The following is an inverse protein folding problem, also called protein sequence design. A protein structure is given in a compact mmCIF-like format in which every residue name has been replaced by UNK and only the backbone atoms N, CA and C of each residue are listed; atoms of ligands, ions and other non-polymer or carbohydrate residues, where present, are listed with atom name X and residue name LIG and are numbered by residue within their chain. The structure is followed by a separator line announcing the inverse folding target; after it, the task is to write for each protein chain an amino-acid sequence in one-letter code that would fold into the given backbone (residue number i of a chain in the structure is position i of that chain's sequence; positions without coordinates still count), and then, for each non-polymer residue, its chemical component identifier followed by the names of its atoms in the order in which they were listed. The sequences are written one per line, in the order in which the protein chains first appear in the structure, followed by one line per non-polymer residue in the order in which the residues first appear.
data_IF_758553814493
#
_entry.id   IF_758553814493
#
_cell.length_a   1.000
_cell.length_b   1.000
_cell.length_c   1.000
_cell.angle_alpha   90.00
_cell.angle_beta   90.00
_cell.angle_gamma   90.00
#
_symmetry.space_group_name_H-M   'P 1'
#
loop_
_entity.id
_entity.type
_entity.pdbx_description
1 polymer ?
#
# COMPACT_ATOMS: atom_id res chain seq x y z
N UNK A 1 16.56 5.87 -23.48
CA UNK A 1 16.12 4.78 -22.98
C UNK A 1 15.90 3.85 -23.99
N UNK A 2 16.37 4.31 -25.21
CA UNK A 2 16.90 2.50 -26.21
C UNK A 2 18.15 2.11 -25.91
N UNK A 3 17.84 1.12 -25.60
CA UNK A 3 18.88 -0.29 -25.45
C UNK A 3 19.13 -0.60 -23.41
N UNK A 4 17.80 -0.38 -22.81
CA UNK A 4 18.07 -1.01 -21.75
C UNK A 4 17.84 -2.40 -21.74
N UNK A 5 18.49 -3.38 -21.37
CA UNK A 5 18.32 -4.92 -21.00
C UNK A 5 16.90 -5.29 -20.84
N UNK A 6 16.64 -6.49 -21.15
CA UNK A 6 15.42 -7.33 -20.16
C UNK A 6 16.11 -7.45 -19.34
N UNK A 7 15.69 -7.81 -17.79
CA UNK A 7 16.45 -8.05 -16.79
C UNK A 7 15.23 -9.45 -16.07
N UNK A 8 15.68 -10.50 -15.41
CA UNK A 8 14.93 -11.69 -14.89
C UNK A 8 15.77 -12.12 -14.18
N UNK A 9 15.17 -13.20 -13.16
CA UNK A 9 15.71 -13.98 -12.50
C UNK A 9 17.02 -14.46 -13.04
N UNK A 10 18.39 -14.64 -12.25
CA UNK A 10 19.55 -15.32 -12.48
C UNK A 10 20.05 -13.93 -13.78
N UNK A 11 19.67 -12.71 -14.15
CA UNK A 11 20.28 -11.82 -14.31
C UNK A 11 21.58 -11.04 -13.53
N UNK A 12 22.52 -10.27 -14.20
CA UNK A 12 23.58 -10.04 -13.52
C UNK A 12 24.15 -8.33 -13.91
N UNK A 13 25.07 -7.79 -13.47
CA UNK A 13 26.18 -7.24 -13.69
C UNK A 13 25.27 -5.43 -13.53
N UNK A 14 25.39 -4.20 -13.59
CA UNK A 14 25.25 -3.24 -13.62
C UNK A 14 24.12 -2.31 -13.52
N UNK A 15 23.18 -3.52 -14.85
CA UNK A 15 21.86 -2.92 -14.51
C UNK A 15 20.96 -3.39 -13.60
N UNK A 16 21.20 -4.35 -12.90
CA UNK A 16 20.51 -5.30 -11.98
C UNK A 16 21.19 -4.40 -10.36
N UNK A 17 22.11 -3.94 -10.64
CA UNK A 17 22.12 -3.20 -9.28
C UNK A 17 21.59 -1.93 -9.49
N UNK A 18 21.93 -0.97 -10.63
CA UNK A 18 20.63 0.12 -10.77
C UNK A 18 18.94 -0.08 -10.49
N UNK A 19 18.59 -1.53 -11.13
CA UNK A 19 17.20 -2.05 -10.35
C UNK A 19 17.19 -2.08 -8.80
N UNK A 20 17.94 -2.50 -8.58
CA UNK A 20 18.27 -2.82 -6.61
C UNK A 20 17.96 -1.83 -6.23
N UNK A 21 18.85 -0.45 -6.73
CA UNK A 21 18.72 0.85 -5.93
C UNK A 21 17.69 1.44 -5.62
N UNK A 22 16.98 1.82 -7.58
CA UNK A 22 15.88 2.19 -7.90
C UNK A 22 14.83 1.79 -6.45
N UNK A 23 14.58 0.05 -6.63
CA UNK A 23 13.42 -0.15 -6.22
C UNK A 23 13.71 -0.47 -4.18
N UNK A 24 14.81 -0.30 -4.27
CA UNK A 24 15.16 0.38 -2.43
C UNK A 24 15.01 1.51 -2.31
N UNK A 25 15.18 2.54 -3.09
CA UNK A 25 15.10 3.55 -2.84
C UNK A 25 13.73 3.86 -2.91
N UNK A 26 12.69 3.52 -3.87
CA UNK A 26 11.27 4.08 -3.86
C UNK A 26 10.83 2.54 -2.46
N UNK A 27 11.33 2.87 -1.73
CA UNK A 27 10.68 2.38 -0.34
C UNK A 27 9.65 0.36 -0.35
N UNK A 28 10.38 0.20 -1.65
CA UNK A 28 9.97 -1.13 -2.00
C UNK A 28 10.15 -2.52 -1.73
N UNK A 29 11.41 -2.31 -0.38
CA UNK A 29 12.32 -3.04 0.01
C UNK A 29 12.00 -4.00 1.34
N UNK A 30 10.56 -4.75 1.36
CA UNK A 30 10.40 -4.95 2.72
C UNK A 30 10.99 -6.52 3.16
N UNK A 31 11.58 -6.68 2.29
CA UNK A 31 12.91 -8.23 2.95
C UNK A 31 14.26 -7.47 3.11
N UNK A 32 14.21 -6.57 3.27
CA UNK A 32 15.74 -5.67 3.05
C UNK A 32 16.36 -6.69 1.78
N UNK A 33 15.93 -6.11 0.77
CA UNK A 33 17.06 -6.51 -0.33
C UNK A 33 17.81 -5.89 -0.54
N UNK A 34 19.23 -6.53 -0.85
CA UNK A 34 20.55 -6.09 -1.31
C UNK A 34 21.00 -5.67 -2.31
N UNK A 35 21.76 -4.13 -2.26
CA UNK A 35 22.33 -4.29 -3.85
C UNK A 35 23.58 -4.91 -3.99
N UNK A 36 23.54 -6.61 -4.72
CA UNK A 36 24.08 -7.12 -5.19
C UNK A 36 24.54 -6.84 -6.41
N UNK A 37 24.01 -6.60 -6.99
CA UNK A 37 24.22 -6.74 -9.08
C UNK A 37 23.90 -8.02 -9.46
N UNK A 38 22.63 -8.97 -8.41
CA UNK A 38 22.52 -10.49 -9.21
C UNK A 38 20.78 -10.02 -8.75
N UNK A 39 20.20 -10.24 -9.72
CA UNK A 39 18.54 -10.36 -9.92
C UNK A 39 18.31 -11.90 -8.98
N UNK A 40 17.94 -11.82 -7.98
CA UNK A 40 17.57 -12.84 -6.56
C UNK A 40 16.14 -12.99 -6.50
N UNK A 41 15.84 -13.69 -6.24
CA UNK A 41 14.22 -14.37 -5.54
C UNK A 41 13.97 -13.07 -5.23
N UNK A 42 14.62 -12.16 -4.52
CA UNK A 42 14.16 -10.62 -3.20
C UNK A 42 13.78 -9.69 -4.34
N UNK A 43 15.04 -9.75 -4.94
CA UNK A 43 14.85 -8.65 -6.28
C UNK A 43 13.61 -9.03 -7.44
N UNK A 44 13.42 -10.33 -7.82
CA UNK A 44 12.15 -11.23 -8.27
C UNK A 44 10.64 -10.35 -7.75
N UNK A 45 10.83 -10.25 -6.50
CA UNK A 45 9.58 -10.12 -5.67
C UNK A 45 9.48 -8.73 -5.62
N UNK A 46 10.23 -7.84 -5.28
CA UNK A 46 10.42 -6.30 -5.16
C UNK A 46 10.09 -6.07 -6.68
N UNK A 47 10.55 -6.36 -7.64
CA UNK A 47 10.30 -5.92 -9.32
C UNK A 47 8.52 -6.56 -9.49
N UNK A 48 7.89 -7.52 -9.09
CA UNK A 48 6.51 -7.44 -9.19
C UNK A 48 5.36 -6.68 -8.69
N UNK A 49 6.00 -6.04 -7.17
CA UNK A 49 5.52 -5.66 -6.17
C UNK A 49 5.80 -4.35 -7.05
N UNK A 50 6.50 -3.29 -7.86
CA UNK A 50 6.76 -2.37 -8.30
C UNK A 50 6.00 -2.23 -9.40
N UNK A 51 5.72 -3.62 -10.27
CA UNK A 51 4.79 -3.89 -11.32
C UNK A 51 3.54 -3.52 -11.29
N UNK A 52 2.94 -4.44 -10.12
CA UNK A 52 1.68 -4.34 -8.92
C UNK A 52 0.88 -2.95 -8.68
N UNK A 53 2.04 -1.88 -8.31
CA UNK A 53 1.51 -0.57 -7.89
C UNK A 53 1.76 0.42 -8.91
N UNK A 54 2.59 0.11 -10.26
CA UNK A 54 2.60 1.05 -11.75
C UNK A 54 1.43 0.54 -12.21
N UNK A 55 0.99 -0.21 -12.44
CA UNK A 55 -0.64 -1.26 -12.99
C UNK A 55 -0.01 -1.85 -13.99
N UNK A 56 1.60 -2.43 -14.25
CA UNK A 56 1.77 -2.99 -15.11
C UNK A 56 1.84 -4.37 -14.51
N UNK A 57 1.97 -5.62 -15.93
CA UNK A 57 1.64 -6.86 -15.83
C UNK A 57 3.39 -6.96 -14.95
N UNK A 58 2.56 -8.15 -13.40
CA UNK A 58 3.04 -8.68 -12.12
C UNK A 58 3.98 -9.49 -12.58
N UNK A 59 4.99 -9.74 -14.16
CA UNK A 59 5.73 -10.95 -14.26
C UNK A 59 7.15 -10.88 -13.77
N UNK A 60 7.45 -10.03 -12.80
CA UNK A 60 9.06 -9.92 -12.34
C UNK A 60 9.72 -9.74 -13.30
N UNK A 61 9.57 -9.51 -14.39
CA UNK A 61 10.32 -9.29 -15.54
C UNK A 61 10.98 -7.66 -16.05
N UNK A 62 12.21 -7.27 -16.29
CA UNK A 62 12.03 -6.01 -16.35
C UNK A 62 12.18 -5.42 -17.82
N UNK A 63 11.13 -5.45 -18.62
CA UNK A 63 11.04 -4.66 -20.26
C UNK A 63 11.55 -3.04 -19.97
N UNK A 64 11.25 -3.30 -21.02
CA UNK A 64 11.14 -1.51 -21.80
C UNK A 64 10.05 -0.69 -20.83
N UNK A 65 8.98 -1.12 -20.74
CA UNK A 65 8.07 -0.27 -20.15
C UNK A 65 8.02 -0.33 -18.39
N UNK A 66 8.94 -1.57 -17.70
CA UNK A 66 8.88 -1.28 -15.85
C UNK A 66 10.27 -0.43 -15.76
N UNK A 67 11.02 -0.23 -17.17
CA UNK A 67 12.15 0.61 -17.16
C UNK A 67 11.97 1.70 -17.14
N UNK A 68 11.18 2.31 -18.00
CA UNK A 68 10.13 3.44 -18.25
C UNK A 68 10.12 3.80 -16.68
N UNK A 69 8.64 3.23 -16.32
CA UNK A 69 7.68 3.54 -15.11
C UNK A 69 9.02 3.56 -13.89
N UNK A 70 10.16 2.97 -13.90
CA UNK A 70 11.13 2.88 -13.05
C UNK A 70 11.57 4.24 -12.65
N UNK A 71 12.44 4.57 -13.72
CA UNK A 71 13.18 5.74 -13.84
C UNK A 71 12.38 7.65 -13.98
N UNK A 72 11.15 7.06 -14.39
CA UNK A 72 9.97 8.88 -14.09
C UNK A 72 9.61 8.07 -12.67
N UNK A 73 9.45 7.21 -11.96
CA UNK A 73 8.92 7.63 -10.72
C UNK A 73 10.11 7.50 -9.51
N UNK A 74 11.59 7.81 -10.02
CA UNK A 74 12.56 8.25 -9.53
C UNK A 74 12.82 9.34 -9.95
N UNK A 75 12.85 9.70 -11.07
CA UNK A 75 12.60 11.45 -11.60
C UNK A 75 11.66 12.06 -10.77
N UNK A 76 10.81 11.85 -10.50
CA UNK A 76 9.32 12.37 -9.71
C UNK A 76 9.65 12.82 -8.68
N UNK A 77 10.59 12.20 -7.99
CA UNK A 77 11.14 12.29 -6.45
C UNK A 77 12.49 13.10 -6.28
N UNK A 78 12.80 12.76 -7.47
CA UNK A 78 14.21 13.79 -7.42
C UNK A 78 13.60 14.92 -7.99
N UNK A 79 12.93 15.63 -8.77
CA UNK A 79 12.28 17.23 -8.92
C UNK A 79 11.30 17.11 -7.69
N UNK A 80 10.63 16.47 -7.15
CA UNK A 80 9.98 16.75 -5.66
C UNK A 80 10.80 17.27 -4.64
N UNK A 81 11.91 16.31 -4.01
CA UNK A 81 12.78 17.15 -3.37
C UNK A 81 13.65 18.10 -3.95
N UNK A 82 14.04 18.22 -5.04
CA UNK A 82 14.67 19.41 -5.58
C UNK A 82 13.79 20.62 -5.40
N UNK A 83 12.28 20.93 -5.79
CA UNK A 83 11.32 21.56 -5.57
C UNK A 83 11.51 21.99 -4.00
N UNK A 84 11.50 21.35 -3.32
CA UNK A 84 11.70 21.74 -1.82
C UNK A 84 13.06 21.76 -1.07
N UNK A 85 14.19 22.00 -2.16
CA UNK A 85 15.58 22.51 -1.85
C UNK A 85 16.56 21.44 -0.82
N UNK A 86 15.82 20.04 -1.14
CA UNK A 86 16.64 19.09 -0.51
C UNK A 86 17.97 18.49 -1.79
N UNK A 87 17.33 18.38 -2.81
CA UNK A 87 18.21 17.47 -4.13
C UNK A 87 18.67 18.81 -5.44
N UNK A 88 19.89 18.76 -5.42
CA UNK A 88 21.29 19.68 -5.70
C UNK A 88 21.59 18.87 -7.45
N UNK A 89 21.44 17.36 -7.69
CA UNK A 89 21.61 16.39 -8.61
C UNK A 89 20.77 16.77 -9.81
N UNK A 90 21.83 15.46 -10.95
CA UNK A 90 20.71 15.55 -11.70
C UNK A 90 19.52 14.44 -11.78
N UNK A 91 18.53 15.17 -12.46
CA UNK A 91 17.25 14.20 -12.99
C UNK A 91 17.23 12.69 -13.88
N UNK A 92 18.16 11.80 -13.32
CA UNK A 92 18.47 11.12 -14.11
C UNK A 92 17.66 9.86 -14.04
N UNK A 93 16.72 9.59 -13.16
CA UNK A 93 15.88 8.38 -12.76
C UNK A 93 16.38 7.35 -11.71
N UNK A 94 17.85 7.48 -11.23
CA UNK A 94 18.80 6.65 -10.31
C UNK A 94 18.69 7.14 -9.40
N UNK A 95 18.47 6.15 -8.19
CA UNK A 95 17.82 6.43 -6.59
C UNK A 95 19.56 6.16 -6.38
N UNK A 96 20.57 6.98 -6.68
CA UNK A 96 21.58 6.85 -5.87
C UNK A 96 22.15 7.33 -4.73
N UNK A 97 23.39 7.30 -4.14
CA UNK A 97 23.98 8.05 -2.97
C UNK A 97 23.20 9.73 -2.77
N UNK A 98 23.62 10.55 -3.71
CA UNK A 98 22.54 11.80 -3.79
C UNK A 98 21.42 12.17 -3.59
N UNK A 99 20.75 11.32 -3.95
CA UNK A 99 18.80 11.08 -3.87
C UNK A 99 19.04 10.25 -2.58
N UNK A 100 20.14 9.41 -1.99
CA UNK A 100 19.81 8.82 -0.86
C UNK A 100 19.76 9.88 0.37
N UNK A 101 21.13 10.61 0.19
CA UNK A 101 21.43 11.45 1.15
C UNK A 101 20.52 13.04 1.01
N UNK A 102 20.06 13.23 0.17
CA UNK A 102 18.68 14.19 0.04
C UNK A 102 17.58 13.44 0.44
N UNK A 103 17.55 12.52 0.45
CA UNK A 103 16.07 11.83 1.24
C UNK A 103 16.48 11.36 2.61
N UNK A 104 17.61 11.29 3.50
CA UNK A 104 17.76 11.58 4.57
C UNK A 104 17.38 12.86 5.48
N UNK A 105 18.14 13.76 4.46
CA UNK A 105 18.25 15.30 5.04
C UNK A 105 16.48 15.57 5.26
N UNK A 106 15.75 15.29 3.78
CA UNK A 106 14.76 15.72 3.89
C UNK A 106 13.77 14.83 5.57
N UNK A 107 14.33 13.36 5.60
CA UNK A 107 13.60 12.40 6.56
C UNK A 107 13.70 13.04 7.90
N UNK A 108 15.24 14.16 8.03
CA UNK A 108 15.43 14.50 9.46
C UNK A 108 14.68 15.69 9.75
N UNK A 109 14.60 16.38 8.78
CA UNK A 109 13.56 17.79 8.87
C UNK A 109 12.58 17.65 9.12
N UNK A 110 11.88 16.32 8.40
CA UNK A 110 10.27 15.79 8.95
C UNK A 110 9.84 15.21 10.15
N UNK A 111 11.01 14.75 10.88
CA UNK A 111 11.19 14.33 12.11
C UNK A 111 10.80 12.21 12.11
N UNK A 112 11.22 12.35 10.25
CA UNK A 112 10.74 11.09 10.21
C UNK A 112 12.03 9.81 10.60
N UNK A 113 12.40 8.44 10.30
CA UNK A 113 13.57 8.15 10.76
C UNK A 113 14.19 7.95 9.49
N UNK A 114 15.74 8.33 9.60
CA UNK A 114 16.19 8.94 8.06
C UNK A 114 16.83 7.38 7.48
N UNK A 115 15.98 6.56 6.82
CA UNK A 115 16.26 5.73 6.21
C UNK A 115 16.79 5.63 4.87
N UNK A 116 16.45 6.59 4.26
CA UNK A 116 17.15 7.44 2.99
C UNK A 116 16.59 6.51 2.15
N UNK A 117 15.29 5.66 2.17
CA UNK A 117 14.21 5.62 1.54
C UNK A 117 13.16 6.09 1.83
N UNK A 118 11.89 6.36 0.38
CA UNK A 118 10.71 6.96 0.06
C UNK A 118 9.93 5.76 0.38
N UNK A 119 9.85 5.49 2.15
CA UNK A 119 8.87 5.27 3.19
C UNK A 119 7.53 5.67 2.40
N UNK A 120 6.54 4.86 2.91
CA UNK A 120 4.96 5.25 2.52
C UNK A 120 5.10 6.53 3.31
N UNK A 121 5.48 6.91 4.94
CA UNK A 121 5.51 7.63 5.86
C UNK A 121 6.21 8.83 4.95
N UNK A 122 7.24 8.77 4.30
CA UNK A 122 8.33 9.87 3.82
C UNK A 122 7.30 10.57 2.34
N UNK A 123 6.82 9.03 1.09
CA UNK A 123 5.96 9.94 0.20
C UNK A 123 4.87 10.61 0.80
N UNK A 124 3.79 9.97 1.48
CA UNK A 124 3.17 11.18 1.85
C UNK A 124 3.25 12.33 2.42
N UNK A 125 4.19 12.35 3.31
CA UNK A 125 4.99 13.93 4.00
C UNK A 125 5.27 14.57 2.80
N UNK A 126 6.03 14.13 1.89
CA UNK A 126 6.66 14.55 0.48
C UNK A 126 5.56 15.29 -0.38
N UNK A 127 4.72 14.44 -0.50
CA UNK A 127 3.50 14.70 -1.57
C UNK A 127 2.13 15.76 -0.92
N UNK A 128 2.02 15.49 0.52
CA UNK A 128 0.59 15.75 1.10
C UNK A 128 1.40 16.62 2.21
N UNK A 129 2.27 17.84 2.56
CA UNK A 129 2.65 18.64 3.64
C UNK A 129 2.34 18.75 5.22
N UNK A 130 1.17 19.75 3.76
CA UNK A 130 -0.32 20.29 4.87
C UNK A 130 -0.88 19.06 5.18
N UNK A 131 -1.33 18.32 5.04
CA UNK A 131 -1.89 16.83 5.82
C UNK A 131 -1.71 16.85 7.32
N UNK A 132 -2.74 17.64 7.78
CA UNK A 132 -2.87 17.12 9.40
C UNK A 132 -3.27 15.84 10.08
N UNK A 133 -3.32 15.03 8.98
CA UNK A 133 -3.45 13.63 9.30
C UNK A 133 -2.24 12.66 9.85
N UNK A 134 -2.07 13.81 11.13
CA UNK A 134 -0.77 13.18 12.15
C UNK A 134 -1.13 12.47 12.70
N UNK A 135 -2.05 10.93 12.59
CA UNK A 135 -1.23 9.55 13.11
C UNK A 135 -2.36 9.44 14.43
N UNK A 136 -3.91 9.51 13.66
CA UNK A 136 -4.90 9.30 15.04
C UNK A 136 -4.80 8.10 15.23
N UNK A 137 -5.18 7.90 16.55
CA UNK A 137 -5.52 6.40 17.52
C UNK A 137 -6.87 5.59 16.47
N UNK A 138 -6.50 4.53 16.19
CA UNK A 138 -7.29 3.57 15.08
C UNK A 138 -8.69 3.89 15.95
N UNK A 139 -9.34 3.46 15.03
CA UNK A 139 -11.49 3.35 15.94
C UNK A 139 -12.21 2.43 15.32
N UNK A 140 -13.08 2.33 15.73
CA UNK A 140 -14.01 1.11 15.53
C UNK A 140 -15.65 2.35 15.10
N UNK A 141 -15.44 3.72 15.07
CA UNK A 141 -16.64 4.54 14.99
C UNK A 141 -16.61 4.66 13.20
N UNK A 142 -17.87 4.09 12.69
CA UNK A 142 -18.13 4.54 11.13
C UNK A 142 -18.24 5.74 10.02
N UNK A 143 -17.98 6.98 11.17
CA UNK A 143 -17.57 8.43 11.15
C UNK A 143 -16.26 8.59 10.68
N UNK A 144 -15.04 7.43 10.96
CA UNK A 144 -13.97 7.30 10.56
C UNK A 144 -13.44 7.20 9.22
N UNK A 145 -14.55 6.13 8.57
CA UNK A 145 -14.36 6.37 7.12
C UNK A 145 -14.43 7.43 6.44
N UNK A 146 -14.37 7.55 4.88
CA UNK A 146 -15.16 8.42 4.25
C UNK A 146 -16.27 8.47 3.82
N UNK A 147 -17.17 9.65 4.04
CA UNK A 147 -18.49 9.39 4.09
C UNK A 147 -19.24 8.60 3.20
N UNK A 148 -18.97 8.58 2.15
CA UNK A 148 -19.28 7.92 1.26
C UNK A 148 -19.41 6.22 1.48
N UNK A 149 -17.97 5.52 1.80
CA UNK A 149 -17.99 4.73 2.49
C UNK A 149 -18.67 3.88 3.69
N UNK A 150 -18.47 5.22 4.32
CA UNK A 150 -19.45 5.30 5.96
C UNK A 150 -21.16 4.65 5.42
N UNK A 151 -21.52 5.48 4.24
CA UNK A 151 -23.13 5.38 3.74
C UNK A 151 -22.96 4.20 3.22
N UNK A 152 -22.13 3.27 2.46
CA UNK A 152 -22.00 1.86 1.63
C UNK A 152 -21.66 0.57 3.24
N UNK A 153 -21.48 1.42 3.90
CA UNK A 153 -21.26 0.41 4.93
C UNK A 153 -22.10 0.10 6.23
N UNK A 154 -23.31 1.44 6.21
CA UNK A 154 -24.41 1.35 7.05
C UNK A 154 -25.75 0.37 5.82
N UNK A 155 -25.68 0.98 4.35
CA UNK A 155 -26.48 0.20 3.17
C UNK A 155 -26.21 -1.37 3.85
N UNK A 156 -24.71 -1.83 3.88
CA UNK A 156 -24.42 -2.93 3.88
C UNK A 156 -24.76 -3.74 5.04
N UNK A 157 -25.19 -3.35 6.29
CA UNK A 157 -25.24 -4.03 7.52
C UNK A 157 -27.04 -4.17 7.40
N UNK A 158 -27.81 -2.71 6.59
CA UNK A 158 -29.16 -3.08 6.12
C UNK A 158 -29.55 -4.12 5.55
N UNK A 159 -28.63 -4.60 4.29
CA UNK A 159 -29.27 -5.42 3.49
C UNK A 159 -28.79 -6.66 3.70
N UNK A 160 -27.41 -7.00 4.46
CA UNK A 160 -26.87 -8.53 4.94
C UNK A 160 -28.40 -8.19 6.48
N UNK A 161 -29.07 -7.32 7.03
CA UNK A 161 -30.10 -7.63 7.99
C UNK A 161 -31.45 -8.37 7.44
N UNK A 162 -31.76 -7.32 6.23
CA UNK A 162 -32.94 -7.97 5.24
C UNK A 162 -32.32 -9.48 4.63
N UNK A 163 -31.27 -9.74 4.51
CA UNK A 163 -30.99 -11.34 3.92
C UNK A 163 -30.85 -12.19 4.78
N UNK A 164 -31.69 -11.55 6.35
CA UNK A 164 -31.15 -12.87 7.32
C UNK A 164 -29.72 -12.83 7.85
N UNK A 165 -29.16 -11.96 7.63
CA UNK A 165 -27.82 -12.34 8.65
C UNK A 165 -27.40 -11.05 9.20
N UNK A 166 -27.18 -11.23 10.19
CA UNK A 166 -26.90 -10.30 11.37
C UNK A 166 -25.14 -10.08 11.20
N UNK A 167 -24.60 -9.01 10.57
CA UNK A 167 -23.27 -8.67 10.43
C UNK A 167 -23.06 -7.36 11.32
N UNK A 168 -21.75 -7.44 11.91
CA UNK A 168 -20.81 -6.40 13.20
C UNK A 168 -19.72 -6.16 12.40
N UNK A 169 -19.59 -4.55 12.36
CA UNK A 169 -18.36 -4.07 11.80
C UNK A 169 -17.71 -4.07 13.23
N UNK A 170 -16.27 -4.43 13.05
CA UNK A 170 -15.85 -4.26 14.02
C UNK A 170 -14.31 -3.79 14.33
N UNK A 171 -13.71 -3.51 12.73
CA UNK A 171 -12.72 -2.33 12.52
C UNK A 171 -13.36 -1.30 11.21
N UNK A 172 -12.40 -0.14 11.50
CA UNK A 172 -12.72 0.78 10.21
C UNK A 172 -11.04 1.41 9.98
N UNK A 173 -11.06 2.57 10.61
CA UNK A 173 -9.75 2.72 10.36
C UNK A 173 -8.72 2.50 11.31
N UNK A 174 -7.98 2.05 11.03
CA UNK A 174 -6.44 1.68 11.47
C UNK A 174 -5.16 2.95 11.30
N UNK A 175 -4.93 3.05 12.47
CA UNK A 175 -3.98 4.10 12.31
C UNK A 175 -2.59 3.40 11.54
N UNK A 176 -1.72 4.10 10.91
CA UNK A 176 -0.23 3.56 10.29
C UNK A 176 0.49 2.78 11.21
N UNK A 177 0.80 3.22 12.20
CA UNK A 177 1.75 2.74 13.33
C UNK A 177 0.83 1.37 14.04
N UNK A 178 -0.59 1.05 14.05
CA UNK A 178 -0.93 0.14 14.31
C UNK A 178 -1.11 -0.89 12.89
N UNK A 179 -1.11 -0.59 11.86
CA UNK A 179 -0.54 -1.23 10.62
C UNK A 179 0.71 -1.53 10.44
N UNK A 180 1.78 -0.98 10.82
CA UNK A 180 3.41 -1.18 10.63
C UNK A 180 3.23 -2.47 12.03
N UNK A 181 2.74 -2.65 12.83
CA UNK A 181 2.67 -3.47 13.81
C UNK A 181 2.09 -4.59 13.43
N UNK A 182 0.96 -4.82 12.69
CA UNK A 182 0.02 -5.60 12.14
C UNK A 182 1.22 -6.07 11.17
N UNK A 183 1.69 -5.75 10.59
CA UNK A 183 2.66 -5.68 9.20
C UNK A 183 4.17 -6.65 9.72
N UNK A 184 4.68 -6.64 11.47
CA UNK A 184 5.67 -6.81 11.44
C UNK A 184 5.75 -8.75 12.59
N UNK A 185 4.27 -8.92 11.99
CA UNK A 185 3.77 -9.75 12.72
C UNK A 185 4.39 -11.30 11.60
N UNK A 186 4.93 -12.30 12.29
CA UNK A 186 5.29 -13.50 11.80
C UNK A 186 6.42 -12.81 10.54
N UNK A 187 6.96 -11.86 10.45
CA UNK A 187 8.34 -11.31 9.75
C UNK A 187 9.64 -10.94 10.77
N UNK A 188 9.59 -10.13 11.97
CA UNK A 188 10.53 -10.00 12.90
C UNK A 188 9.78 -9.82 14.43
N UNK A 189 8.74 -9.69 14.28
CA UNK A 189 7.82 -10.11 15.73
C UNK A 189 6.72 -11.45 15.79
N UNK A 190 7.23 -12.21 17.11
CA UNK A 190 6.34 -13.39 16.86
C UNK A 190 4.64 -13.19 16.93
N UNK A 191 4.33 -14.20 16.20
CA UNK A 191 2.27 -14.40 15.71
C UNK A 191 2.66 -14.41 14.58
N UNK A 192 1.53 -14.85 13.96
CA UNK A 192 0.41 -15.02 12.53
C UNK A 192 1.11 -13.97 11.87
N UNK A 193 1.88 -14.10 10.47
CA UNK A 193 1.44 -12.92 9.23
C UNK A 193 0.29 -12.91 9.11
N UNK A 194 -0.66 -11.65 8.87
CA UNK A 194 -1.65 -11.00 8.90
C UNK A 194 -1.83 -10.11 7.72
N UNK A 195 -1.05 -9.38 7.40
CA UNK A 195 -1.20 -8.18 6.28
C UNK A 195 0.41 -8.42 5.46
N UNK A 196 0.13 -8.29 4.26
CA UNK A 196 1.44 -7.98 3.06
C UNK A 196 1.31 -6.13 3.39
N UNK A 197 0.65 -5.17 3.93
CA UNK A 197 0.59 -4.11 3.73
C UNK A 197 1.21 -2.91 5.05
N UNK A 198 2.39 -2.21 4.73
CA UNK A 198 2.87 -1.38 5.56
C UNK A 198 1.66 -0.41 6.10
N UNK A 199 2.29 0.50 6.80
CA UNK A 199 1.37 1.69 6.89
C UNK A 199 1.36 2.36 6.36
N UNK A 200 -0.01 3.11 5.62
CA UNK A 200 -0.26 3.84 4.34
C UNK A 200 -0.57 2.83 3.13
N UNK A 201 -0.17 2.12 3.43
CA UNK A 201 -0.58 0.87 2.02
C UNK A 201 -2.04 -0.44 2.47
N UNK A 202 -2.24 -0.37 3.18
CA UNK A 202 -3.75 -0.89 3.21
C UNK A 202 -4.88 0.66 3.50
N UNK A 203 -5.76 0.45 2.93
CA UNK A 203 -6.91 1.10 2.38
C UNK A 203 -7.91 1.25 3.98
N UNK A 204 -7.30 0.61 5.22
CA UNK A 204 -8.06 1.05 6.55
C UNK A 204 -7.16 2.41 7.04
N UNK A 205 -5.63 2.68 6.55
CA UNK A 205 -5.43 3.52 6.88
C UNK A 205 -5.93 5.26 6.02
N UNK A 206 -6.81 5.35 4.96
CA UNK A 206 -7.48 5.73 4.07
C UNK A 206 -9.10 5.83 4.76
N UNK A 207 -9.56 5.66 5.70
CA UNK A 207 -10.80 5.48 5.84
C UNK A 207 -11.70 4.82 5.07
N UNK A 208 -10.71 3.94 3.67
CA UNK A 208 -11.58 3.29 2.96
C UNK A 208 -11.69 1.66 2.39
N UNK A 209 -11.95 1.57 3.95
CA UNK A 209 -12.55 -0.25 4.43
C UNK A 209 -12.41 -0.45 5.65
N UNK A 210 -12.89 -1.16 6.04
CA UNK A 210 -13.57 -1.84 7.24
C UNK A 210 -13.83 -3.39 6.94
N UNK A 211 -13.47 -4.35 7.98
CA UNK A 211 -13.84 -5.65 8.55
C UNK A 211 -14.51 -5.79 8.75
N UNK A 212 -16.01 -6.55 8.52
CA UNK A 212 -17.18 -7.11 9.45
C UNK A 212 -16.88 -8.79 9.63
N UNK A 213 -17.91 -9.11 10.39
CA UNK A 213 -18.49 -10.49 10.64
C UNK A 213 -19.46 -10.99 10.80
N UNK A 214 -20.16 -12.19 10.27
CA UNK A 214 -21.64 -12.64 10.90
C UNK A 214 -21.37 -13.10 12.38
N UNK A 215 -22.53 -12.43 13.37
CA UNK A 215 -22.62 -12.63 14.29
C UNK A 215 -24.37 -13.31 14.99
N UNK A 216 -23.63 -14.34 15.31
CA UNK A 216 -24.64 -15.52 15.72
C UNK A 216 -24.38 -16.10 17.59
N UNK A 217 -25.31 -16.18 18.22
CA UNK A 217 -25.35 -17.09 19.32
C UNK A 217 -24.33 -16.29 20.48
N UNK A 218 -25.07 -14.54 20.05
CA UNK A 218 -23.55 -13.96 20.82
C UNK A 218 -22.11 -13.88 20.67
N UNK A 219 -21.71 -14.47 19.28
CA UNK A 219 -20.82 -14.64 18.88
C UNK A 219 -19.93 -14.56 17.75
N UNK A 220 -18.64 -14.57 17.58
CA UNK A 220 -18.14 -14.76 15.90
C UNK A 220 -17.99 -15.89 15.76
N UNK A 221 -18.88 -16.85 14.72
CA UNK A 221 -18.10 -18.31 13.83
C UNK A 221 -16.85 -18.30 12.89
N UNK A 222 -15.68 -17.68 13.17
CA UNK A 222 -14.65 -17.50 12.06
C UNK A 222 -14.70 -18.50 11.21
N UNK A 223 -15.29 -19.92 11.61
CA UNK A 223 -14.10 -21.08 10.61
C UNK A 223 -16.21 -21.13 9.72
N UNK A 224 -16.92 -20.67 9.88
CA UNK A 224 -17.95 -20.60 9.11
C UNK A 224 -18.23 -19.98 7.67
N UNK A 225 -17.13 -20.31 7.18
CA UNK A 225 -16.90 -19.67 5.80
C UNK A 225 -18.26 -19.80 4.74
N UNK A 226 -19.13 -20.11 4.87
CA UNK A 226 -20.30 -20.08 4.13
C UNK A 226 -20.96 -18.92 4.45
N UNK A 227 -20.84 -18.33 5.47
CA UNK A 227 -21.35 -16.87 5.90
C UNK A 227 -20.96 -16.18 5.56
N UNK A 228 -19.60 -16.12 6.19
CA UNK A 228 -18.83 -15.15 5.34
C UNK A 228 -18.78 -15.13 3.82
N UNK A 229 -18.84 -15.94 2.93
CA UNK A 229 -19.12 -15.66 1.50
C UNK A 229 -20.09 -15.17 1.64
N UNK A 230 -21.72 -15.25 1.89
CA UNK A 230 -22.89 -15.09 1.94
C UNK A 230 -22.65 -13.44 2.20
N UNK A 231 -21.71 -13.12 3.43
CA UNK A 231 -21.95 -11.31 3.43
C UNK A 231 -20.68 -10.99 2.17
N UNK A 232 -19.80 -11.80 1.99
CA UNK A 232 -18.88 -11.40 1.04
C UNK A 232 -19.93 -10.42 -0.43
N UNK A 233 -20.32 -11.78 -0.63
CA UNK A 233 -21.83 -11.91 -2.01
C UNK A 233 -22.61 -10.23 -1.84
N UNK A 234 -23.07 -10.35 -1.01
CA UNK A 234 -24.04 -8.78 -0.27
C UNK A 234 -23.14 -7.61 -0.36
N UNK A 235 -21.92 -8.11 -0.27
CA UNK A 235 -21.09 -6.66 -0.03
C UNK A 235 -20.82 -6.14 -1.58
N UNK A 236 -20.26 -7.04 -2.44
CA UNK A 236 -20.09 -6.84 -4.11
C UNK A 236 -21.29 -6.30 -4.39
N UNK A 237 -22.61 -6.48 -3.97
CA UNK A 237 -23.92 -6.29 -4.64
C UNK A 237 -23.68 -4.46 -4.79
N UNK A 238 -23.50 -3.84 -3.68
CA UNK A 238 -23.11 -2.24 -3.11
C UNK A 238 -22.13 -2.13 -3.83
N UNK A 239 -21.01 -2.90 -4.64
CA UNK A 239 -20.25 -2.20 -5.43
C UNK A 239 -19.18 -2.25 -4.45
N UNK A 240 -18.94 -2.78 -3.56
CA UNK A 240 -17.59 -2.55 -2.84
C UNK A 240 -17.04 -3.88 -2.81
N UNK A 241 -15.54 -3.38 -2.94
CA UNK A 241 -14.98 -5.39 -3.34
C UNK A 241 -14.45 -6.07 -1.80
N UNK A 242 -14.26 -6.52 -2.19
CA UNK A 242 -14.52 -7.84 -1.00
C UNK A 242 -13.11 -8.89 -0.82
N UNK A 243 -12.27 -8.73 0.36
CA UNK A 243 -11.18 -9.48 0.71
C UNK A 243 -10.84 -11.10 0.13
N UNK A 244 -12.50 -11.45 0.51
CA UNK A 244 -12.63 -13.12 0.18
C UNK A 244 -12.07 -13.60 -1.54
N UNK A 245 -12.06 -12.34 -2.64
CA UNK A 245 -11.52 -12.46 -3.54
C UNK A 245 -9.93 -12.76 -3.81
N UNK A 246 -9.45 -12.04 -2.54
CA UNK A 246 -7.56 -11.98 -2.87
C UNK A 246 -7.17 -13.49 -3.45
N UNK A 247 -6.39 -13.70 -3.82
CA UNK A 247 -5.37 -14.80 -4.50
C UNK A 247 -3.95 -15.11 -3.29
N UNK A 248 -3.96 -13.89 -2.43
CA UNK A 248 -3.26 -14.33 -1.51
C UNK A 248 -3.38 -13.50 -0.08
N UNK A 249 -3.27 -14.61 1.54
CA UNK A 249 -3.85 -13.97 2.04
C UNK A 249 -5.17 -13.46 2.10
N UNK A 250 -6.19 -14.65 1.60
CA UNK A 250 -7.63 -14.28 1.43
C UNK A 250 -8.22 -14.17 2.88
N UNK A 251 -8.79 -12.57 2.48
CA UNK A 251 -9.37 -11.98 3.99
C UNK A 251 -10.72 -11.04 3.80
N UNK A 252 -11.30 -12.81 4.71
CA UNK A 252 -12.97 -12.73 4.30
C UNK A 252 -14.06 -11.54 5.16
N UNK A 253 -13.24 -11.06 6.34
CA UNK A 253 -13.69 -9.99 6.64
C UNK A 253 -13.95 -8.73 5.92
N UNK A 254 -13.33 -8.28 5.00
CA UNK A 254 -12.23 -7.65 4.43
C UNK A 254 -13.21 -6.82 3.30
N UNK A 255 -13.84 -5.35 3.22
CA UNK A 255 -14.50 -4.42 2.44
C UNK A 255 -13.22 -3.21 2.25
N UNK A 256 -13.67 -3.04 1.13
CA UNK A 256 -12.99 -2.07 0.27
C UNK A 256 -13.94 -1.36 -0.71
N UNK A 257 -13.85 0.52 -0.43
CA UNK A 257 -14.00 0.94 -1.96
C UNK A 257 -13.39 2.37 -1.83
N UNK A 258 -12.39 2.10 -3.19
CA UNK A 258 -11.10 2.62 -3.09
C UNK A 258 -11.44 3.81 -4.45
N UNK A 259 -12.41 4.14 -4.95
CA UNK A 259 -12.65 5.19 -5.92
C UNK A 259 -12.23 4.73 -7.42
N UNK A 260 -10.95 3.41 -7.76
CA UNK A 260 -10.24 3.16 -8.57
C UNK A 260 -8.58 3.74 -8.18
N UNK A 261 -8.76 4.38 -6.78
CA UNK A 261 -7.31 4.76 -6.54
C UNK A 261 -6.65 3.69 -5.98
N UNK A 262 -5.72 3.33 -6.27
CA UNK A 262 -4.09 2.77 -5.60
C UNK A 262 -3.72 3.46 -3.79
N UNK A 263 -3.56 2.58 -3.49
CA UNK A 263 -2.35 3.29 -2.23
C UNK A 263 -1.45 4.02 -2.45
N UNK A 264 -1.14 3.73 -3.94
CA UNK A 264 0.24 4.82 -4.17
C UNK A 264 -0.07 5.98 -4.81
N UNK A 265 -1.63 6.16 -5.59
CA UNK A 265 -2.07 7.86 -5.77
C UNK A 265 -2.38 7.93 -4.58
N UNK A 266 -2.97 7.23 -3.31
CA UNK A 266 -3.48 8.12 -2.05
C UNK A 266 -2.09 8.60 -1.63
N UNK A 267 -0.80 8.01 -1.91
CA UNK A 267 0.80 9.03 -1.24
C UNK A 267 0.90 9.72 -2.11
N UNK A 268 1.02 9.82 -3.20
CA UNK A 268 1.60 11.03 -3.91
C UNK A 268 0.37 11.71 -3.95
N UNK A 269 -0.89 11.68 -3.04
CA UNK A 269 -1.55 12.98 -2.86
C UNK A 269 -3.05 12.93 -3.73
N UNK A 270 -3.34 11.84 -4.21
CA UNK A 270 -4.14 11.93 -5.06
C UNK A 270 -5.87 11.49 -3.81
N UNK A 271 -6.48 12.30 -3.85
CA UNK A 271 -7.34 12.49 -2.91
C UNK A 271 -9.06 11.71 -3.58
N UNK A 272 -9.98 10.85 -3.00
CA UNK A 272 -11.10 10.19 -3.02
C UNK A 272 -12.29 11.64 -3.13
N UNK A 273 -13.04 11.65 -4.49
CA UNK A 273 -13.62 12.83 -4.41
C UNK A 273 -14.76 12.88 -3.62
N UNK A 274 -14.58 14.29 -2.64
CA UNK A 274 -16.06 14.25 -2.21
C UNK A 274 -17.27 14.34 -3.23
N UNK A 275 -18.23 13.33 -2.54
CA UNK A 275 -19.12 13.34 -3.36
C UNK A 275 -20.72 13.84 -2.32
N UNK A 276 -21.36 14.91 -3.33
CA UNK A 276 -22.41 15.04 -2.21
C UNK A 276 -23.46 14.18 -2.02
N UNK A 277 -23.81 13.63 -1.15
CA UNK A 277 -24.13 12.40 -0.68
C UNK A 277 -25.25 12.78 0.24
#
# INVERSE_FOLDING_TARGET
MENLPTLKLGSTGHYVTILQLNLIGLGLSYEKLAITGFFDEKTHKCTKIFQEKTKLKPNGIVEVNTWKSLFENVILLQKKLQSIGFYFGQLDGVFGLSTTKATQEYQKEQNLYPSGDITPRTRHKLFNPNSQSEFYTSSNHLQSLHPYVEMLAKEFLQLTKTNGLDVRIYSVFRSWSEQDRLFSLGRWKPGKKVTNARGGESYHNWGLAFDAAPYENNSIHWNNIKKFKQMGYIGEQLGLTWGGRFTTLVDYPHFEYSFGLSTWDLLNGITPPILNI
#
